data_IF_480872146543
#
_entry.id   IF_480872146543
#
_cell.length_a   1.000
_cell.length_b   1.000
_cell.length_c   1.000
_cell.angle_alpha   90.00
_cell.angle_beta   90.00
_cell.angle_gamma   90.00
#
_symmetry.space_group_name_H-M   'P 1'
#
loop_
_entity.id
_entity.type
_entity.pdbx_description
1 polymer ?
#
# COMPACT_ATOMS: atom_id res chain seq x y z
N UNK A 1 -15.21 -3.69 -56.24
CA UNK A 1 -15.62 -4.47 -55.54
C UNK A 1 -14.32 -5.15 -54.65
N UNK A 2 -13.09 -5.26 -55.02
CA UNK A 2 -12.11 -5.63 -54.98
C UNK A 2 -11.18 -4.60 -53.43
N UNK A 3 -11.28 -3.65 -54.24
CA UNK A 3 -10.55 -2.62 -53.21
C UNK A 3 -11.17 -1.97 -51.91
N UNK A 4 -12.32 -1.89 -51.84
CA UNK A 4 -12.97 -1.46 -50.63
C UNK A 4 -12.14 -2.63 -49.50
N UNK A 5 -12.67 -3.82 -49.59
CA UNK A 5 -12.11 -4.68 -48.62
C UNK A 5 -10.53 -4.79 -48.62
N UNK A 6 -9.64 -4.55 -49.11
CA UNK A 6 -8.03 -4.45 -48.74
C UNK A 6 -8.12 -3.28 -47.81
N UNK A 7 -8.77 -2.47 -48.31
CA UNK A 7 -8.92 -0.90 -47.14
C UNK A 7 -9.50 -0.86 -45.97
N UNK A 8 -10.52 -2.26 -46.04
CA UNK A 8 -11.15 -2.50 -44.75
C UNK A 8 -10.20 -3.04 -43.79
N UNK A 9 -9.57 -3.94 -44.41
CA UNK A 9 -8.92 -5.50 -44.11
C UNK A 9 -7.47 -4.09 -42.98
N UNK A 10 -7.31 -3.32 -43.80
CA UNK A 10 -5.99 -2.76 -43.63
C UNK A 10 -6.12 -1.57 -42.44
N UNK A 11 -7.47 -1.07 -42.41
CA UNK A 11 -7.99 -0.48 -40.95
C UNK A 11 -8.12 -0.94 -40.23
N UNK A 12 -9.06 -2.31 -40.03
CA UNK A 12 -9.21 -3.24 -38.87
C UNK A 12 -7.73 -3.83 -38.34
N UNK A 13 -6.86 -4.42 -39.35
CA UNK A 13 -5.39 -5.01 -38.89
C UNK A 13 -4.63 -3.26 -38.47
N UNK A 14 -4.86 -2.24 -38.53
CA UNK A 14 -4.44 -1.54 -37.83
C UNK A 14 -4.96 -0.96 -36.63
N UNK A 15 -6.71 -1.22 -36.33
CA UNK A 15 -7.02 -0.93 -35.09
C UNK A 15 -6.54 -1.68 -34.75
N UNK A 16 -6.24 -3.45 -34.90
CA UNK A 16 -6.15 -4.36 -33.71
C UNK A 16 -4.65 -4.47 -33.24
N UNK A 17 -3.61 -3.78 -33.84
CA UNK A 17 -2.36 -3.47 -33.66
C UNK A 17 -2.45 -2.30 -32.30
N UNK A 18 -3.41 -1.00 -33.31
CA UNK A 18 -3.20 -0.36 -31.93
C UNK A 18 -3.81 -0.54 -30.30
N UNK A 19 -4.44 -1.38 -30.50
CA UNK A 19 -5.58 -1.72 -29.90
C UNK A 19 -4.48 -2.95 -28.90
N UNK A 20 -3.52 -3.65 -29.28
CA UNK A 20 -2.53 -4.61 -28.77
C UNK A 20 -1.45 -3.79 -27.92
N UNK A 21 -1.03 -2.74 -28.67
CA UNK A 21 0.07 -1.69 -28.67
C UNK A 21 -0.69 -1.02 -26.96
N UNK A 22 -1.75 -0.50 -26.83
CA UNK A 22 -2.13 0.35 -25.99
C UNK A 22 -2.81 -0.63 -24.13
N UNK A 23 -3.52 -2.06 -24.68
CA UNK A 23 -2.91 -2.90 -23.74
C UNK A 23 -1.82 -3.35 -23.45
N UNK A 24 -0.68 -3.63 -23.59
CA UNK A 24 0.87 -4.07 -23.60
C UNK A 24 1.16 -2.97 -22.85
N UNK A 25 1.23 -1.23 -23.36
CA UNK A 25 1.41 -0.10 -22.58
C UNK A 25 0.61 -0.08 -21.27
N UNK A 26 -0.81 -0.36 -20.69
CA UNK A 26 -1.05 -0.02 -19.88
C UNK A 26 -0.97 -1.33 -18.95
N UNK A 27 -0.79 -2.65 -19.63
CA UNK A 27 -0.33 -3.50 -18.47
C UNK A 27 1.30 -3.49 -18.13
N UNK A 28 2.22 -3.15 -18.80
CA UNK A 28 3.57 -2.58 -18.35
C UNK A 28 3.26 -1.53 -17.65
N UNK A 29 3.05 -0.43 -17.86
CA UNK A 29 3.12 0.45 -16.69
C UNK A 29 2.10 0.36 -15.19
N UNK A 30 1.20 -0.86 -15.43
CA UNK A 30 0.68 -1.66 -14.21
C UNK A 30 1.49 -2.03 -13.05
N UNK A 31 2.24 -3.12 -13.73
CA UNK A 31 3.52 -3.77 -13.56
C UNK A 31 4.88 -2.82 -13.30
N UNK A 32 5.13 -2.07 -13.55
CA UNK A 32 5.99 -1.38 -13.33
C UNK A 32 5.72 -0.73 -11.62
N UNK A 33 4.85 -0.18 -11.42
CA UNK A 33 3.81 0.48 -10.80
C UNK A 33 3.89 -0.09 -9.01
N UNK A 34 3.27 -1.50 -9.44
CA UNK A 34 3.19 -2.20 -8.41
C UNK A 34 4.60 -3.40 -8.24
N UNK A 35 5.79 -2.93 -8.55
CA UNK A 35 7.42 -3.60 -8.62
C UNK A 35 7.17 -2.95 -6.97
N UNK A 36 7.24 -3.82 -5.84
CA UNK A 36 8.19 -3.79 -4.33
C UNK A 36 8.93 -2.51 -4.29
N UNK A 37 9.99 -2.92 -5.55
CA UNK A 37 11.18 -1.75 -5.14
C UNK A 37 10.78 -0.78 -5.14
N UNK A 38 10.08 -0.27 -6.34
CA UNK A 38 9.12 1.30 -6.79
C UNK A 38 8.27 1.67 -5.74
N UNK A 39 7.09 0.61 -4.99
CA UNK A 39 6.63 0.91 -3.90
C UNK A 39 7.53 1.59 -3.20
N UNK A 40 8.36 1.34 -2.29
CA UNK A 40 9.44 0.91 -1.34
C UNK A 40 10.03 2.13 -1.48
N UNK A 41 10.51 2.79 -3.16
CA UNK A 41 10.95 3.82 -3.13
C UNK A 41 10.07 5.21 -2.86
N UNK A 42 8.78 5.03 -2.50
CA UNK A 42 7.87 6.29 -2.66
C UNK A 42 8.09 6.40 -0.62
N UNK A 43 8.68 5.75 -0.14
CA UNK A 43 8.95 5.53 1.42
C UNK A 43 10.10 6.77 2.09
N UNK A 44 9.86 7.36 2.66
CA UNK A 44 11.04 8.67 3.04
C UNK A 44 12.25 7.24 3.75
N UNK A 45 13.68 8.00 3.04
CA UNK A 45 15.00 7.20 3.39
C UNK A 45 15.18 7.58 5.00
N UNK A 46 14.52 6.97 5.68
CA UNK A 46 15.48 6.69 7.36
C UNK A 46 15.18 4.78 7.46
N UNK A 47 15.95 4.88 8.52
CA UNK A 47 15.65 3.54 9.24
C UNK A 47 14.40 3.17 9.41
N UNK A 48 13.43 2.32 9.18
CA UNK A 48 12.25 2.12 8.99
C UNK A 48 12.22 0.53 8.96
N UNK A 49 11.06 -0.31 9.81
CA UNK A 49 10.41 -1.46 9.10
C UNK A 49 10.06 -1.55 8.63
N UNK A 50 9.97 -2.30 7.24
CA UNK A 50 9.02 -2.12 6.10
C UNK A 50 8.34 -4.05 6.28
N UNK A 51 6.96 -3.63 5.63
CA UNK A 51 6.17 -4.74 5.46
C UNK A 51 5.89 -4.83 4.14
N UNK A 52 4.97 -5.55 3.52
CA UNK A 52 4.11 -6.00 2.94
C UNK A 52 3.27 -7.06 2.72
N UNK A 53 2.26 -6.61 2.14
CA UNK A 53 1.40 -7.82 2.09
C UNK A 53 0.08 -8.06 0.36
N UNK A 54 0.13 -9.34 0.05
CA UNK A 54 -0.15 -9.51 -1.34
C UNK A 54 -1.84 -10.12 -0.75
N UNK A 55 -2.58 -9.19 -0.31
CA UNK A 55 -4.21 -9.16 0.45
C UNK A 55 -5.06 -10.00 -0.59
N UNK A 56 -4.99 -9.60 -1.92
CA UNK A 56 -5.38 -10.61 -2.77
C UNK A 56 -5.21 -12.44 -2.72
N UNK A 57 -3.58 -12.65 -2.66
CA UNK A 57 -2.96 -13.74 -3.19
C UNK A 57 -3.58 -14.85 -1.22
N UNK A 58 -3.42 -13.94 -0.47
CA UNK A 58 -4.18 -14.40 1.16
C UNK A 58 -5.37 -14.60 0.61
N UNK A 59 -6.17 -13.73 0.61
CA UNK A 59 -7.60 -14.11 0.09
C UNK A 59 -8.40 -15.49 -0.65
N UNK A 60 -7.03 -15.59 -2.03
CA UNK A 60 -7.19 -16.60 -3.19
C UNK A 60 -7.20 -18.11 -2.26
N UNK A 61 -5.86 -17.83 -1.40
CA UNK A 61 -5.39 -19.01 -0.45
C UNK A 61 -6.37 -19.39 0.81
N UNK A 62 -7.89 -18.77 0.78
CA UNK A 62 -8.67 -18.94 2.25
C UNK A 62 -7.79 -18.35 3.35
N UNK A 63 -6.56 -17.84 3.71
CA UNK A 63 -6.46 -17.05 4.51
C UNK A 63 -6.89 -15.87 5.48
N UNK A 64 -7.80 -15.30 4.51
CA UNK A 64 -8.66 -14.53 5.10
C UNK A 64 -9.95 -14.94 5.64
N UNK A 65 -10.44 -16.19 5.43
CA UNK A 65 -11.56 -16.48 5.78
C UNK A 65 -11.92 -16.76 7.44
N UNK A 66 -12.62 -16.52 7.67
CA UNK A 66 -12.99 -17.06 9.21
C UNK A 66 -12.60 -16.17 10.75
N UNK A 67 -12.48 -15.01 10.45
CA UNK A 67 -12.26 -13.80 11.60
C UNK A 67 -13.27 -13.79 13.01
N UNK A 68 -13.59 -14.92 13.64
CA UNK A 68 -14.82 -14.48 15.09
C UNK A 68 -14.58 -13.38 15.53
N UNK A 69 -13.27 -12.25 15.35
CA UNK A 69 -13.02 -11.76 16.22
C UNK A 69 -13.80 -10.35 16.07
N UNK A 70 -14.69 -9.82 16.38
CA UNK A 70 -15.87 -8.90 16.48
C UNK A 70 -15.37 -7.39 15.73
N UNK A 71 -16.02 -6.97 14.73
CA UNK A 71 -15.07 -5.86 14.31
C UNK A 71 -15.17 -4.67 15.30
N UNK A 72 -14.02 -3.95 15.69
CA UNK A 72 -14.11 -2.69 16.61
C UNK A 72 -15.57 -2.04 15.85
N UNK A 73 -15.54 -0.80 16.50
CA UNK A 73 -17.22 -0.23 16.21
C UNK A 73 -16.61 1.28 15.37
N UNK A 74 -15.52 1.29 15.49
CA UNK A 74 -14.83 2.71 14.79
C UNK A 74 -14.32 1.98 13.00
N UNK A 75 -13.76 0.57 12.89
CA UNK A 75 -13.68 -0.28 11.65
C UNK A 75 -15.53 -0.18 11.16
N UNK A 76 -16.22 -0.75 11.69
CA UNK A 76 -17.72 -0.69 11.06
C UNK A 76 -18.26 0.64 10.88
N UNK A 77 -18.35 1.80 11.39
CA UNK A 77 -18.29 2.85 10.71
C UNK A 77 -17.44 3.73 9.55
N UNK A 78 -16.26 2.97 9.24
CA UNK A 78 -15.88 3.66 8.54
C UNK A 78 -15.59 2.55 7.17
N UNK A 79 -16.62 0.97 7.39
CA UNK A 79 -16.87 0.64 6.31
C UNK A 79 -18.73 0.95 6.00
N UNK A 80 -19.29 1.33 6.93
CA UNK A 80 -20.50 1.81 6.29
C UNK A 80 -20.64 3.34 5.71
N UNK A 81 -19.67 4.76 6.16
CA UNK A 81 -19.35 5.08 5.83
C UNK A 81 -18.71 5.06 4.19
N UNK A 82 -17.99 4.75 4.06
CA UNK A 82 -16.78 4.90 2.89
C UNK A 82 -17.03 3.69 2.26
N UNK A 83 -17.92 2.16 2.17
CA UNK A 83 -18.04 1.27 1.63
C UNK A 83 -16.45 0.50 1.34
N UNK A 84 -15.26 0.89 2.24
CA UNK A 84 -14.10 -0.22 1.92
C UNK A 84 -14.29 -1.26 2.85
N UNK A 85 -14.02 -2.34 3.18
CA UNK A 85 -13.51 -3.40 3.95
C UNK A 85 -12.52 -4.24 2.79
N UNK A 86 -11.63 -3.98 4.11
CA UNK A 86 -10.38 -4.42 3.74
C UNK A 86 -10.20 -6.14 2.69
N UNK A 87 -10.76 -6.82 3.39
CA UNK A 87 -11.07 -8.31 3.33
C UNK A 87 -11.55 -8.44 1.57
N UNK A 88 -12.15 -7.47 1.53
CA UNK A 88 -13.20 -7.92 0.08
C UNK A 88 -12.30 -6.82 -0.89
N UNK A 89 -11.93 -5.43 -0.40
CA UNK A 89 -11.42 -4.59 -1.37
C UNK A 89 -10.14 -4.16 -1.45
N UNK A 90 -9.18 -4.88 -0.55
CA UNK A 90 -7.22 -4.42 -0.73
C UNK A 90 -7.15 -5.53 -1.57
N UNK A 91 -5.99 -5.03 -1.96
CA UNK A 91 -5.74 -6.45 -2.90
C UNK A 91 -3.58 -6.21 -3.06
N UNK A 92 -3.09 -5.14 -1.90
CA UNK A 92 -1.64 -5.16 -1.40
C UNK A 92 -1.42 -4.18 -0.94
N UNK A 93 -0.87 -3.70 0.35
CA UNK A 93 -0.29 -3.23 1.32
C UNK A 93 0.98 -2.90 1.38
N UNK A 94 1.55 -1.97 1.20
CA UNK A 94 3.17 -1.83 1.31
C UNK A 94 3.33 -0.79 2.87
N UNK A 95 3.96 -0.96 4.03
CA UNK A 95 3.99 -0.18 4.69
C UNK A 95 5.39 0.10 5.38
N UNK A 96 5.84 1.55 5.94
CA UNK A 96 6.61 1.32 6.56
C UNK A 96 6.58 2.19 7.79
N UNK A 97 7.32 1.83 8.59
CA UNK A 97 7.46 2.25 10.21
C UNK A 97 8.29 2.67 11.04
N UNK A 98 8.58 4.11 10.55
CA UNK A 98 9.39 4.92 11.54
C UNK A 98 9.36 5.65 12.62
N UNK A 99 10.67 6.30 12.93
CA UNK A 99 10.72 7.40 13.99
C UNK A 99 9.75 8.88 13.53
N UNK A 100 9.49 8.75 11.98
CA UNK A 100 8.69 10.28 11.63
C UNK A 100 7.10 9.92 11.10
N UNK A 101 6.64 8.81 11.16
CA UNK A 101 5.32 8.22 11.27
C UNK A 101 5.10 6.80 11.01
N UNK A 102 3.77 6.36 10.68
CA UNK A 102 3.67 5.13 9.65
C UNK A 102 3.03 5.34 8.30
N UNK A 103 3.92 4.77 7.50
CA UNK A 103 3.62 5.31 5.68
C UNK A 103 2.98 4.15 5.45
N UNK A 104 1.76 3.97 4.25
CA UNK A 104 1.10 2.74 3.97
C UNK A 104 1.21 3.51 2.08
N UNK A 105 1.52 2.84 1.07
CA UNK A 105 0.44 2.61 0.16
C UNK A 105 0.45 1.39 0.06
N UNK A 106 -1.30 1.72 -0.50
CA UNK A 106 -2.18 0.30 -0.73
C UNK A 106 -2.96 0.20 -2.31
N UNK A 107 -3.19 -0.76 -2.28
CA UNK A 107 -4.00 -1.01 -3.99
C UNK A 107 -5.42 -2.05 -3.70
N UNK A 108 -6.13 -1.57 -4.19
CA UNK A 108 -7.66 -2.01 -3.90
C UNK A 108 -8.84 -1.14 -4.60
N UNK A 109 -10.08 -1.24 -4.13
CA UNK A 109 -11.04 -0.38 -4.71
C UNK A 109 -11.59 0.54 -3.63
N UNK A 110 -11.10 1.50 -3.80
CA UNK A 110 -11.18 2.82 -3.06
C UNK A 110 -12.38 3.63 -4.29
N UNK A 111 -13.55 4.16 -3.15
CA UNK A 111 -14.55 5.37 -3.50
C UNK A 111 -14.35 6.50 -2.83
N UNK A 112 -12.85 7.17 -3.56
CA UNK A 112 -12.42 7.98 -3.48
C UNK A 112 -13.48 9.40 -2.26
N UNK A 113 -14.38 9.49 -3.24
CA UNK A 113 -15.71 10.97 -3.23
C UNK A 113 -16.09 10.22 -1.80
N UNK A 114 -15.95 8.85 -1.56
CA UNK A 114 -16.64 8.44 -0.37
C UNK A 114 -15.64 8.66 0.52
N UNK A 115 -14.44 8.48 0.64
CA UNK A 115 -13.21 8.42 1.83
C UNK A 115 -13.15 10.14 1.76
N UNK A 116 -13.22 11.04 0.46
CA UNK A 116 -13.09 12.48 1.37
C UNK A 116 -14.68 12.61 2.28
N UNK A 117 -15.64 12.38 1.55
CA UNK A 117 -16.72 13.21 2.88
C UNK A 117 -16.45 12.37 4.19
N UNK A 118 -16.28 11.20 4.38
CA UNK A 118 -15.85 10.50 5.70
C UNK A 118 -14.83 12.03 6.49
N UNK A 119 -13.60 11.78 5.61
CA UNK A 119 -12.57 12.37 6.19
C UNK A 119 -13.06 13.86 6.71
N UNK A 120 -14.22 14.75 6.12
CA UNK A 120 -14.76 15.70 6.22
C UNK A 120 -15.98 15.34 7.33
N UNK A 121 -16.38 14.60 7.16
CA UNK A 121 -17.61 14.21 8.75
C UNK A 121 -16.76 14.09 9.92
N UNK A 122 -16.00 13.22 9.50
CA UNK A 122 -15.01 13.02 11.18
C UNK A 122 -14.14 14.43 11.72
N UNK A 123 -14.19 15.69 10.91
CA UNK A 123 -14.01 17.04 11.11
C UNK A 123 -12.43 17.33 10.99
N UNK A 124 -12.14 16.59 9.40
CA UNK A 124 -10.95 16.42 8.52
C UNK A 124 -11.48 17.35 7.79
N UNK A 125 -10.37 17.92 6.79
CA UNK A 125 -10.17 18.87 5.70
C UNK A 125 -9.22 18.16 4.09
N UNK A 126 -9.98 18.46 3.32
CA UNK A 126 -9.79 18.03 2.08
C UNK A 126 -8.86 19.37 1.14
N UNK A 127 -8.02 19.15 0.70
CA UNK A 127 -7.42 20.46 -0.20
C UNK A 127 -6.78 19.59 -1.77
N UNK A 128 -7.57 19.91 -2.54
CA UNK A 128 -7.08 19.56 -3.68
C UNK A 128 -7.79 18.07 -3.40
N UNK A 129 -6.27 17.17 -3.64
CA UNK A 129 -6.81 15.38 -3.77
C UNK A 129 -6.41 14.96 -2.01
N UNK A 130 -5.21 16.19 -1.79
CA UNK A 130 -4.91 15.54 -0.13
C UNK A 130 -6.18 15.28 0.70
N UNK A 131 -6.80 14.88 1.88
CA UNK A 131 -7.22 14.65 2.66
C UNK A 131 -6.58 14.85 4.09
N UNK A 132 -6.83 15.40 5.13
CA UNK A 132 -6.27 15.20 6.34
C UNK A 132 -7.31 15.11 7.60
N UNK A 133 -6.76 14.35 8.41
CA UNK A 133 -8.04 13.76 10.09
C UNK A 133 -6.81 13.98 11.30
N UNK A 134 -7.71 14.07 12.50
CA UNK A 134 -7.11 13.73 13.28
C UNK A 134 -7.11 12.18 13.96
N UNK A 135 -5.86 11.84 14.07
CA UNK A 135 -5.52 10.29 14.35
C UNK A 135 -6.17 10.12 15.86
N UNK A 136 -6.03 8.66 16.18
CA UNK A 136 -6.65 8.34 17.74
C UNK A 136 -5.61 9.19 18.53
N UNK A 137 -4.63 9.78 18.93
CA UNK A 137 -4.22 10.40 20.24
C UNK A 137 -4.33 12.04 19.18
N UNK A 138 -4.25 13.08 19.71
CA UNK A 138 -4.18 14.61 19.68
C UNK A 138 -2.58 14.64 18.89
N UNK A 139 -1.36 14.15 18.95
CA UNK A 139 -0.71 14.32 18.07
C UNK A 139 -0.36 14.18 17.17
N UNK A 140 -1.37 12.57 17.13
CA UNK A 140 -1.07 12.14 15.57
C UNK A 140 -2.60 12.54 14.33
N UNK A 141 -2.09 12.78 13.50
CA UNK A 141 -2.65 13.55 12.20
C UNK A 141 -2.70 11.72 11.21
N UNK A 142 -4.35 11.96 10.41
CA UNK A 142 -3.47 11.23 9.35
C UNK A 142 -3.93 12.03 8.19
N UNK A 143 -3.19 11.42 7.33
CA UNK A 143 -3.28 12.15 5.89
C UNK A 143 -3.62 11.49 4.38
N UNK A 144 -4.12 11.19 3.85
CA UNK A 144 -4.42 10.16 2.25
C UNK A 144 -4.42 11.18 1.10
N UNK A 145 -3.85 11.14 0.40
CA UNK A 145 -4.44 11.04 -1.13
C UNK A 145 -4.66 9.24 -2.35
N UNK A 146 -5.03 9.88 -3.28
CA UNK A 146 -4.90 9.38 -4.34
C UNK A 146 -3.47 9.02 -5.18
N UNK A 147 -2.63 7.96 -5.37
CA UNK A 147 -1.68 8.09 -6.47
C UNK A 147 -2.25 7.59 -7.49
N UNK A 148 -3.50 6.68 -7.76
CA UNK A 148 -3.99 6.69 -9.09
C UNK A 148 -5.04 5.98 -8.66
N UNK A 149 -5.81 5.48 -9.61
CA UNK A 149 -7.70 5.21 -8.93
C UNK A 149 -7.72 3.72 -8.47
N UNK A 150 -6.72 2.60 -8.58
CA UNK A 150 -6.61 1.68 -7.43
C UNK A 150 -5.75 1.94 -6.66
N UNK A 151 -5.19 3.15 -6.57
CA UNK A 151 -4.35 3.30 -5.22
C UNK A 151 -4.43 4.44 -4.58
N UNK A 152 -3.82 4.65 -3.24
CA UNK A 152 -3.88 5.07 -2.32
C UNK A 152 -2.72 4.97 -1.43
N UNK A 153 -1.96 6.80 -0.85
CA UNK A 153 -1.18 6.64 -0.10
C UNK A 153 -1.63 6.96 0.91
N UNK A 154 -1.53 6.92 2.28
CA UNK A 154 -1.88 7.14 3.57
C UNK A 154 -0.36 7.72 4.34
N UNK A 155 -0.73 8.44 5.77
CA UNK A 155 0.53 8.28 6.30
C UNK A 155 -0.45 9.07 8.01
N UNK A 156 0.41 8.35 8.78
CA UNK A 156 -0.15 8.62 10.23
C UNK A 156 1.62 9.52 10.80
N UNK A 157 1.09 10.88 11.12
CA UNK A 157 2.39 11.13 11.67
C UNK A 157 1.95 12.36 12.67
N UNK A 158 3.02 12.90 13.29
CA UNK A 158 2.75 14.22 13.53
C UNK A 158 2.15 15.56 12.26
N UNK A 159 2.76 15.66 11.63
CA UNK A 159 2.94 16.09 10.28
C UNK A 159 1.71 15.64 8.99
N UNK A 160 0.60 16.85 8.81
CA UNK A 160 -0.56 16.95 8.71
C UNK A 160 -0.63 16.21 6.87
N UNK A 161 0.72 16.64 6.29
CA UNK A 161 0.80 16.49 4.71
C UNK A 161 1.25 15.49 4.51
N UNK A 162 2.09 14.59 5.59
CA UNK A 162 3.07 13.45 5.64
C UNK A 162 2.94 12.38 3.96
N UNK A 163 1.46 12.06 3.81
CA UNK A 163 1.13 11.41 3.15
C UNK A 163 1.68 12.02 1.38
N UNK A 164 1.88 13.33 1.76
CA UNK A 164 2.18 13.70 0.05
C UNK A 164 3.77 13.29 -0.15
N UNK A 165 4.95 12.92 0.74
CA UNK A 165 6.10 12.15 0.30
C UNK A 165 5.95 11.47 -0.11
N UNK A 166 4.65 10.42 -0.54
CA UNK A 166 4.70 9.32 -0.96
C UNK A 166 4.09 9.92 -2.76
N UNK A 167 4.03 10.72 -2.49
CA UNK A 167 3.91 10.97 -4.46
C UNK A 167 4.28 11.26 -5.33
N UNK A 168 6.20 11.15 -5.20
CA UNK A 168 7.02 10.90 -5.35
C UNK A 168 7.92 10.32 -4.96
N UNK A 169 8.43 8.80 -6.23
CA UNK A 169 9.54 8.02 -5.77
C UNK A 169 10.36 8.60 -6.09
N UNK A 170 11.81 8.03 -4.84
CA UNK A 170 12.90 8.60 -4.81
C UNK A 170 13.48 7.08 -5.45
N UNK A 171 14.57 7.31 -5.17
CA UNK A 171 16.21 6.13 -5.90
C UNK A 171 15.26 4.50 -5.36
N UNK A 172 15.07 3.90 -6.46
CA UNK A 172 14.56 2.70 -6.34
C UNK A 172 15.38 1.92 -5.75
N UNK A 173 15.04 0.97 -4.79
CA UNK A 173 15.42 0.01 -3.79
C UNK A 173 16.18 -1.06 -4.41
N UNK A 174 17.27 -0.98 -4.42
CA UNK A 174 18.47 -2.36 -4.84
C UNK A 174 18.29 -3.25 -4.10
N UNK A 175 17.91 -3.62 -2.69
CA UNK A 175 17.74 -4.57 -2.11
C UNK A 175 17.15 -5.38 -2.95
N UNK A 176 17.76 -7.00 -2.45
CA UNK A 176 16.96 -8.01 -2.47
C UNK A 176 15.46 -8.11 -1.89
N UNK A 177 14.47 -7.96 -2.47
CA UNK A 177 13.05 -7.80 -1.77
C UNK A 177 12.69 -9.48 -2.07
N UNK A 178 11.93 -9.76 -0.65
CA UNK A 178 11.51 -11.35 -0.89
C UNK A 178 10.11 -11.52 -1.66
N UNK A 179 9.56 -12.68 -2.57
CA UNK A 179 8.89 -12.91 -3.09
C UNK A 179 7.46 -13.21 -2.64
N UNK A 180 7.89 -13.33 -1.59
CA UNK A 180 6.76 -14.20 -0.39
C UNK A 180 5.40 -13.02 -0.75
N UNK A 181 4.08 -14.02 -0.57
CA UNK A 181 2.65 -12.64 -0.42
C UNK A 181 2.91 -12.25 0.99
N UNK A 182 3.83 -12.28 2.10
CA UNK A 182 3.69 -11.55 3.32
C UNK A 182 5.18 -11.84 3.46
N UNK A 183 5.69 -10.34 4.18
CA UNK A 183 7.17 -10.47 4.20
C UNK A 183 7.28 -9.07 5.51
N UNK A 184 8.02 -9.14 6.37
CA UNK A 184 8.15 -7.93 7.00
C UNK A 184 9.79 -7.72 7.48
N UNK A 185 10.32 -6.85 7.35
CA UNK A 185 12.19 -6.47 7.18
C UNK A 185 12.25 -5.58 8.08
N UNK A 186 13.04 -5.67 9.45
CA UNK A 186 13.29 -5.34 10.27
C UNK A 186 14.78 -4.59 10.74
N UNK A 187 15.13 -3.38 10.70
CA UNK A 187 16.52 -2.71 11.19
C UNK A 187 17.07 -3.38 12.49
N UNK A 188 18.02 -3.81 12.51
CA UNK A 188 19.08 -4.68 13.77
C UNK A 188 18.92 -3.49 14.69
N UNK A 189 18.58 -1.96 14.68
CA UNK A 189 18.74 -0.83 15.19
C UNK A 189 17.50 -1.22 16.32
N UNK A 190 16.09 -1.26 15.52
CA UNK A 190 15.27 -1.59 16.34
C UNK A 190 14.48 -3.54 16.92
N UNK A 191 15.33 -4.09 16.72
CA UNK A 191 15.66 -5.54 17.50
C UNK A 191 16.21 -5.72 18.87
N UNK A 192 17.63 -4.14 19.08
CA UNK A 192 18.36 -4.13 19.65
C UNK A 192 17.14 -3.30 20.71
N UNK A 193 16.06 -2.66 20.86
CA UNK A 193 15.33 -1.93 21.27
C UNK A 193 14.41 -3.12 22.24
N UNK A 194 14.49 -3.37 23.57
CA UNK A 194 14.26 -4.26 24.08
C UNK A 194 12.44 -4.33 24.46
N UNK A 195 12.05 -2.88 24.48
CA UNK A 195 10.58 -2.61 24.86
C UNK A 195 9.24 -3.07 24.15
N UNK A 196 10.20 -3.64 22.24
CA UNK A 196 8.94 -3.79 21.80
C UNK A 196 8.45 -5.52 21.89
N UNK A 197 9.62 -6.18 22.37
CA UNK A 197 9.55 -7.84 22.21
C UNK A 197 8.95 -8.15 23.43
N UNK A 198 7.92 -8.96 23.65
CA UNK A 198 7.51 -10.10 24.41
C UNK A 198 8.71 -10.96 24.90
N UNK A 199 8.20 -11.05 26.47
CA UNK A 199 9.53 -11.71 27.08
C UNK A 199 10.38 -13.06 26.67
N UNK A 200 9.35 -14.12 26.31
CA UNK A 200 9.43 -15.14 25.34
C UNK A 200 10.65 -15.21 24.25
N UNK A 201 10.62 -13.75 23.58
CA UNK A 201 11.21 -13.44 22.22
C UNK A 201 12.73 -12.96 22.40
N UNK A 202 12.66 -12.67 23.60
CA UNK A 202 13.77 -11.36 23.99
C UNK A 202 15.29 -12.67 24.11
N UNK A 203 15.16 -14.42 24.68
CA UNK A 203 15.62 -14.90 25.09
C UNK A 203 16.77 -15.46 23.90
N UNK A 204 15.39 -15.81 22.61
CA UNK A 204 16.25 -16.13 21.59
C UNK A 204 16.42 -15.58 20.42
N UNK A 205 16.65 -14.00 20.61
CA UNK A 205 17.22 -12.82 19.76
C UNK A 205 18.71 -12.47 19.41
N UNK A 206 19.49 -13.28 21.12
CA UNK A 206 20.81 -12.51 21.44
C UNK A 206 21.88 -12.99 20.43
N UNK A 207 21.32 -13.38 19.59
CA UNK A 207 22.16 -14.77 18.56
C UNK A 207 22.14 -13.99 16.87
N UNK A 208 20.86 -13.06 17.28
CA UNK A 208 20.67 -12.01 15.76
C UNK A 208 20.45 -10.94 16.09
N UNK A 209 21.04 -9.93 17.42
CA UNK A 209 21.46 -8.53 17.66
C UNK A 209 22.86 -7.91 16.39
N UNK A 210 23.68 -8.93 16.12
CA UNK A 210 24.43 -8.62 14.93
C UNK A 210 23.99 -8.23 13.40
N UNK A 211 23.21 -8.88 13.29
CA UNK A 211 22.41 -8.18 11.89
C UNK A 211 22.13 -7.26 11.77
N UNK A 212 22.55 -6.74 10.74
CA UNK A 212 22.15 -5.25 9.94
C UNK A 212 20.60 -4.93 9.66
N UNK A 213 20.17 -6.16 9.52
CA UNK A 213 18.52 -6.37 8.93
C UNK A 213 17.93 -7.94 8.91
N UNK A 214 16.52 -8.02 9.64
CA UNK A 214 15.96 -9.10 9.75
C UNK A 214 14.94 -9.45 8.75
N UNK A 215 14.87 -10.15 8.19
CA UNK A 215 13.39 -10.27 7.16
C UNK A 215 12.58 -11.52 7.85
N UNK A 216 11.09 -11.55 8.37
CA UNK A 216 10.33 -12.29 8.38
C UNK A 216 9.25 -12.77 6.81
N UNK A 217 9.04 -13.82 6.43
CA UNK A 217 8.18 -14.33 5.55
C UNK A 217 7.08 -15.11 5.80
N UNK A 218 5.95 -15.14 5.60
CA UNK A 218 5.21 -16.45 5.35
C UNK A 218 4.73 -16.68 4.01
N UNK A 219 4.90 -18.00 3.66
CA UNK A 219 5.03 -18.74 2.72
C UNK A 219 3.46 -19.30 2.26
#
# INVERSE_FOLDING_TARGET
MAGMRRVTQAIVGGAVVLAGVLLFLKVRDSRTFFDPAVLLSRFPVEEAAVFSADVAKLRAGGFLAGSAVPLEAEYKQFVDASGFEYKRDLDLVAASFSASGTYFIARGRFDFQKLETYAKSQGGNCYQKLCRMQGSKPERRISFLPLRDDVIALAVSTDDLAAAKLENPGPRVTAKLPAEPVWLTVPGAYLRSRELLPMSVRVTLSGITTADKVTFTVA
#
